data_IF_071417076880
#
_entry.id   IF_071417076880
#
_cell.length_a   1.000
_cell.length_b   1.000
_cell.length_c   1.000
_cell.angle_alpha   90.00
_cell.angle_beta   90.00
_cell.angle_gamma   90.00
#
_symmetry.space_group_name_H-M   'P 1'
#
loop_
_entity.id
_entity.type
_entity.pdbx_description
1 polymer ?
#
# COMPACT_ATOMS: atom_id res chain seq x y z
N UNK A 1 18.02 49.58 -23.91
CA UNK A 1 17.01 48.75 -22.47
C UNK A 1 16.56 47.91 -22.92
N UNK A 2 16.91 46.64 -23.02
CA UNK A 2 16.79 45.15 -23.58
C UNK A 2 15.53 44.73 -22.77
N UNK A 3 14.46 44.44 -23.68
CA UNK A 3 13.07 43.60 -22.94
C UNK A 3 13.59 42.27 -22.39
N UNK A 4 13.61 42.19 -21.25
CA UNK A 4 13.88 41.28 -20.64
C UNK A 4 12.66 39.89 -20.83
N UNK A 5 12.16 39.35 -21.64
CA UNK A 5 11.92 38.10 -22.32
C UNK A 5 11.61 37.70 -20.76
N UNK A 6 10.02 37.41 -20.00
CA UNK A 6 10.23 36.69 -18.53
C UNK A 6 9.54 35.01 -19.44
N UNK A 7 10.19 34.00 -18.47
CA UNK A 7 10.18 32.88 -19.06
C UNK A 7 8.80 32.81 -19.02
N UNK A 8 8.56 32.44 -20.48
CA UNK A 8 7.21 31.83 -20.47
C UNK A 8 6.39 31.07 -19.46
N UNK A 9 5.64 31.05 -18.13
CA UNK A 9 5.10 30.00 -17.16
C UNK A 9 4.05 29.09 -17.62
N UNK A 10 4.36 28.82 -18.86
CA UNK A 10 2.96 28.12 -19.48
C UNK A 10 4.00 26.82 -19.84
N UNK A 11 4.95 26.35 -19.10
CA UNK A 11 5.64 24.39 -19.02
C UNK A 11 4.82 24.18 -18.38
N UNK A 12 3.73 22.89 -18.78
CA UNK A 12 3.45 22.12 -18.04
C UNK A 12 3.92 21.66 -16.70
N UNK A 13 4.46 21.86 -16.13
CA UNK A 13 4.80 21.31 -14.78
C UNK A 13 4.90 19.71 -15.04
N UNK A 14 6.21 19.63 -15.19
CA UNK A 14 6.37 17.59 -15.09
C UNK A 14 5.55 17.14 -13.57
N UNK A 15 4.28 16.24 -14.39
CA UNK A 15 3.97 14.77 -13.28
C UNK A 15 5.02 14.16 -12.53
N UNK A 16 4.72 14.44 -11.24
CA UNK A 16 5.83 13.81 -10.50
C UNK A 16 6.30 12.45 -10.92
N UNK A 17 7.10 11.97 -11.72
CA UNK A 17 7.94 10.62 -12.21
C UNK A 17 6.99 9.96 -10.94
N UNK A 18 6.96 9.63 -9.92
CA UNK A 18 6.27 9.03 -8.84
C UNK A 18 4.95 8.33 -9.14
N UNK A 19 3.74 8.93 -10.02
CA UNK A 19 2.58 8.61 -9.78
C UNK A 19 1.87 7.45 -10.79
N UNK A 20 2.56 7.21 -11.43
CA UNK A 20 2.48 5.75 -12.45
C UNK A 20 3.02 5.06 -11.41
N UNK A 21 3.98 4.76 -10.72
CA UNK A 21 4.87 3.69 -10.12
C UNK A 21 3.37 3.54 -8.99
N UNK A 22 3.06 4.03 -8.28
CA UNK A 22 2.43 4.02 -6.89
C UNK A 22 0.78 3.35 -7.67
N UNK A 23 0.42 4.11 -8.51
CA UNK A 23 -0.81 3.38 -9.17
C UNK A 23 -0.81 2.37 -9.59
N UNK A 24 0.31 1.55 -10.40
CA UNK A 24 0.87 0.43 -10.38
C UNK A 24 0.66 -0.48 -9.67
N UNK A 25 1.46 0.06 -8.60
CA UNK A 25 1.78 -0.63 -7.34
C UNK A 25 0.31 -1.13 -6.58
N UNK A 26 -0.38 -0.03 -6.20
CA UNK A 26 -1.80 -0.45 -5.79
C UNK A 26 -3.08 -1.69 -6.67
N UNK A 27 -2.68 -1.27 -8.07
CA UNK A 27 -3.32 -2.32 -8.78
C UNK A 27 -2.76 -4.01 -8.68
N UNK A 28 -1.59 -4.18 -8.69
CA UNK A 28 -0.93 -5.22 -8.63
C UNK A 28 -0.83 -5.73 -6.92
N UNK A 29 -1.11 -4.98 -6.44
CA UNK A 29 -1.21 -5.46 -4.65
C UNK A 29 -3.13 -5.70 -4.39
N UNK A 30 -4.05 -5.15 -5.40
CA UNK A 30 -5.11 -5.27 -5.34
C UNK A 30 -5.54 -6.73 -5.97
N UNK A 31 -4.91 -6.78 -7.01
CA UNK A 31 -4.96 -8.38 -7.72
C UNK A 31 -4.72 -9.60 -6.97
N UNK A 32 -3.12 -9.21 -6.27
CA UNK A 32 -2.67 -9.94 -5.47
C UNK A 32 -3.52 -10.49 -4.19
N UNK A 33 -4.08 -9.15 -3.77
CA UNK A 33 -5.20 -9.42 -2.44
C UNK A 33 -6.33 -10.18 -2.64
N UNK A 34 -6.76 -10.09 -3.65
CA UNK A 34 -8.24 -10.69 -4.19
C UNK A 34 -7.56 -12.67 -4.94
N UNK A 35 -6.88 -12.74 -5.40
CA UNK A 35 -6.19 -13.97 -5.65
C UNK A 35 -5.40 -15.04 -4.27
N UNK A 36 -5.52 -14.32 -3.27
CA UNK A 36 -4.79 -14.65 -1.99
C UNK A 36 -6.39 -14.98 -1.26
N UNK A 37 -7.19 -13.67 -1.04
CA UNK A 37 -8.72 -13.95 -0.72
C UNK A 37 -9.13 -15.21 -1.57
N UNK A 38 -9.38 -15.02 -2.37
CA UNK A 38 -9.86 -17.04 -3.48
C UNK A 38 -9.49 -18.22 -2.76
N UNK A 39 -7.69 -18.26 -2.95
CA UNK A 39 -6.84 -18.82 -2.22
C UNK A 39 -7.57 -19.63 -1.29
N UNK A 40 -6.94 -18.99 -0.62
CA UNK A 40 -7.33 -18.88 0.72
C UNK A 40 -8.82 -19.40 1.77
N UNK A 41 -9.82 -18.62 0.66
CA UNK A 41 -11.07 -19.14 0.69
C UNK A 41 -11.45 -20.94 0.78
N UNK A 42 -10.93 -20.92 -0.57
CA UNK A 42 -10.97 -22.40 -1.29
C UNK A 42 -10.39 -23.16 -0.08
N UNK A 43 -8.85 -22.64 0.30
CA UNK A 43 -8.13 -24.17 0.82
C UNK A 43 -8.88 -23.59 2.49
N UNK A 44 -8.97 -22.70 2.94
CA UNK A 44 -9.83 -23.15 4.55
C UNK A 44 -11.04 -23.74 4.25
N UNK A 45 -11.95 -23.89 3.21
CA UNK A 45 -13.26 -24.82 2.81
C UNK A 45 -12.91 -25.53 2.88
N UNK A 46 -11.81 -26.55 2.05
CA UNK A 46 -11.34 -27.88 2.18
C UNK A 46 -10.61 -28.28 3.43
N UNK A 47 -10.09 -27.65 4.40
CA UNK A 47 -9.66 -27.87 5.66
C UNK A 47 -10.39 -27.72 6.71
N UNK A 48 -11.19 -26.91 7.14
CA UNK A 48 -12.34 -26.53 8.27
C UNK A 48 -13.42 -26.35 7.73
N UNK A 49 -13.92 -26.34 6.23
CA UNK A 49 -15.27 -26.04 6.39
C UNK A 49 -15.43 -24.43 6.11
N UNK A 50 -16.64 -24.62 6.60
CA UNK A 50 -17.30 -23.02 6.23
C UNK A 50 -16.08 -21.82 7.64
N UNK A 51 -15.65 -22.22 9.11
CA UNK A 51 -14.91 -21.88 9.54
C UNK A 51 -13.92 -21.45 9.04
N UNK A 52 -13.27 -22.19 8.42
CA UNK A 52 -11.74 -22.03 7.58
C UNK A 52 -11.72 -21.16 6.27
N UNK A 53 -13.49 -21.44 5.53
CA UNK A 53 -13.07 -20.34 4.65
C UNK A 53 -13.60 -18.59 5.32
N UNK A 54 -14.07 -18.43 6.22
CA UNK A 54 -14.05 -17.35 6.59
C UNK A 54 -12.76 -16.74 7.92
N UNK A 55 -12.05 -17.64 8.14
CA UNK A 55 -10.72 -17.76 8.77
C UNK A 55 -9.62 -16.89 7.17
N UNK A 56 -9.82 -17.81 6.64
CA UNK A 56 -8.74 -17.86 5.50
C UNK A 56 -9.06 -16.36 4.94
N UNK A 57 -10.36 -15.98 4.24
CA UNK A 57 -10.62 -15.02 3.43
C UNK A 57 -10.22 -13.41 4.76
N UNK A 58 -10.49 -13.70 5.91
CA UNK A 58 -10.63 -12.33 6.46
C UNK A 58 -9.02 -12.36 7.07
N UNK A 59 -8.43 -12.98 7.19
CA UNK A 59 -6.65 -13.21 7.45
C UNK A 59 -6.18 -12.93 6.25
N UNK A 60 -6.27 -12.70 4.97
CA UNK A 60 -6.06 -12.64 3.77
C UNK A 60 -6.30 -11.07 3.80
N UNK A 61 -7.95 -10.54 3.51
CA UNK A 61 -8.04 -9.28 3.44
C UNK A 61 -7.89 -8.61 4.63
N UNK A 62 -7.25 -8.84 5.67
CA UNK A 62 -6.55 -7.78 6.47
C UNK A 62 -5.14 -7.61 5.95
N UNK A 63 -4.52 -8.90 6.21
CA UNK A 63 -3.28 -8.50 5.35
C UNK A 63 -3.01 -7.21 4.07
N UNK A 64 -3.57 -7.99 2.95
CA UNK A 64 -4.17 -6.72 1.76
C UNK A 64 -4.62 -5.30 2.65
N UNK A 65 -5.79 -5.43 2.90
CA UNK A 65 -6.00 -3.94 4.01
C UNK A 65 -4.57 -2.78 4.54
N UNK A 66 -3.55 -3.81 5.22
CA UNK A 66 -2.44 -3.57 5.70
C UNK A 66 -1.36 -2.53 4.32
N UNK A 67 -1.67 -3.46 3.45
CA UNK A 67 -0.78 -3.20 2.04
C UNK A 67 -1.57 -1.82 1.67
N UNK A 68 -2.57 -1.83 1.68
CA UNK A 68 -3.73 -0.88 0.64
C UNK A 68 -3.43 0.76 1.32
N UNK A 69 -3.32 -0.15 3.10
CA UNK A 69 -3.11 1.66 3.85
C UNK A 69 -1.97 1.74 3.65
N UNK A 70 -1.16 1.20 3.84
CA UNK A 70 0.72 1.73 3.25
C UNK A 70 0.45 3.06 2.03
N UNK A 71 0.30 2.42 0.79
CA UNK A 71 -0.25 2.76 -0.62
C UNK A 71 -0.94 4.26 -0.57
N UNK A 72 -2.17 3.60 0.30
CA UNK A 72 -3.16 5.14 0.49
C UNK A 72 -2.06 6.16 0.94
N UNK A 73 -1.85 6.18 2.42
CA UNK A 73 -1.11 7.04 2.87
C UNK A 73 0.08 7.63 2.01
N UNK A 74 0.91 7.43 1.23
CA UNK A 74 1.42 7.68 0.58
C UNK A 74 0.85 8.30 -0.57
N UNK A 75 0.12 7.80 -1.14
CA UNK A 75 -0.25 8.43 -2.06
C UNK A 75 -1.08 9.85 -1.52
N UNK A 76 -2.18 10.02 -0.75
CA UNK A 76 -2.43 11.00 -0.11
C UNK A 76 -1.60 12.09 0.74
N UNK A 77 -0.78 11.82 0.77
CA UNK A 77 1.00 12.55 1.26
C UNK A 77 1.17 13.46 0.02
N UNK A 78 1.29 12.85 -0.92
CA UNK A 78 1.73 13.12 -2.33
C UNK A 78 1.07 14.34 -2.74
N UNK A 79 -0.64 14.19 -2.79
CA UNK A 79 -1.55 16.02 -2.62
C UNK A 79 -1.38 16.77 -2.23
N UNK A 80 -0.31 17.32 -1.34
CA UNK A 80 0.53 17.87 -0.25
C UNK A 80 1.61 18.55 -1.17
N UNK A 81 1.96 18.13 -1.73
CA UNK A 81 3.52 18.23 -2.24
C UNK A 81 3.80 19.98 -2.51
N UNK A 82 2.58 20.71 -2.59
CA UNK A 82 2.83 22.16 -3.42
C UNK A 82 2.07 22.82 -2.46
N UNK A 83 2.73 22.76 -1.29
CA UNK A 83 2.17 23.53 -0.26
C UNK A 83 3.28 23.85 0.96
N UNK A 84 3.17 24.87 1.46
CA UNK A 84 4.46 25.15 2.73
C UNK A 84 4.43 24.59 3.46
N UNK A 85 3.29 23.77 4.28
CA UNK A 85 3.15 22.89 5.40
C UNK A 85 3.31 21.47 4.55
N UNK A 86 3.88 21.47 4.25
CA UNK A 86 4.28 20.28 3.35
C UNK A 86 4.83 18.88 3.86
N UNK A 87 6.01 19.66 4.67
CA UNK A 87 6.57 18.76 5.71
C UNK A 87 5.91 18.22 7.05
N UNK A 88 5.04 18.75 7.42
CA UNK A 88 4.30 19.10 8.78
C UNK A 88 3.00 18.16 8.46
N UNK A 89 2.88 18.12 7.68
CA UNK A 89 1.30 17.29 6.39
C UNK A 89 1.75 15.56 6.71
N UNK A 90 2.90 15.73 5.91
CA UNK A 90 3.71 14.88 5.44
C UNK A 90 3.55 13.35 6.78
N UNK A 91 4.48 14.34 8.01
CA UNK A 91 4.58 13.79 9.11
C UNK A 91 3.48 13.44 9.92
N UNK A 92 2.85 13.96 9.87
CA UNK A 92 1.01 13.90 10.17
C UNK A 92 0.96 12.65 9.34
N UNK A 93 0.79 12.70 8.16
CA UNK A 93 0.47 11.49 7.56
C UNK A 93 0.70 10.17 8.07
N UNK A 94 1.94 9.84 7.81
CA UNK A 94 2.77 9.15 8.32
C UNK A 94 3.04 8.36 9.68
N UNK A 95 2.99 9.07 10.57
CA UNK A 95 2.54 9.16 11.69
C UNK A 95 0.95 8.46 12.23
N UNK A 96 0.44 9.25 11.66
CA UNK A 96 -1.61 8.86 11.96
C UNK A 96 -1.62 7.80 11.23
N UNK A 97 -0.98 7.40 9.81
CA UNK A 97 -1.29 6.07 9.38
C UNK A 97 -0.84 4.79 10.31
N UNK A 98 0.50 5.02 10.21
CA UNK A 98 1.44 3.76 12.06
C UNK A 98 0.46 4.22 12.55
N UNK A 99 -0.22 4.75 13.66
CA UNK A 99 -1.24 5.01 14.77
C UNK A 99 -2.04 4.34 14.63
N UNK A 100 -3.08 4.44 13.50
CA UNK A 100 -4.42 4.00 13.09
C UNK A 100 -4.36 2.35 12.62
N UNK A 101 -3.16 1.95 12.00
CA UNK A 101 -2.73 0.87 11.42
C UNK A 101 -2.78 -0.36 13.08
N UNK A 102 -2.26 0.28 13.77
CA UNK A 102 -2.24 -0.24 15.16
C UNK A 102 -3.11 -0.18 16.17
N UNK A 103 -4.32 0.65 15.28
CA UNK A 103 -5.46 0.56 16.07
C UNK A 103 -6.65 -0.74 15.52
N UNK A 104 -6.27 -0.43 13.96
CA UNK A 104 -6.62 -1.23 13.36
C UNK A 104 -6.52 -2.73 13.31
N UNK A 105 -5.52 -3.25 13.47
CA UNK A 105 -4.56 -4.37 13.79
C UNK A 105 -5.42 -5.00 15.17
N UNK A 106 -5.03 -4.24 16.38
CA UNK A 106 -5.54 -4.42 17.31
C UNK A 106 -7.01 -4.93 17.40
N UNK A 107 -7.93 -3.86 17.17
CA UNK A 107 -9.22 -4.27 16.93
C UNK A 107 -9.87 -5.52 16.49
N UNK A 108 -9.12 -5.64 14.82
CA UNK A 108 -9.38 -7.13 14.41
C UNK A 108 -9.05 -8.06 15.29
N UNK A 109 -7.72 -8.11 15.93
CA UNK A 109 -7.29 -9.37 17.13
C UNK A 109 -8.43 -9.76 18.24
N UNK A 110 -8.98 -8.36 18.88
CA UNK A 110 -9.51 -8.16 19.59
C UNK A 110 -10.59 -9.18 19.30
N UNK A 111 -11.21 -8.71 18.13
CA UNK A 111 -12.52 -8.79 17.42
C UNK A 111 -12.50 -10.33 17.44
N UNK A 112 -11.83 -10.91 16.91
CA UNK A 112 -11.91 -12.05 16.01
C UNK A 112 -11.03 -13.18 16.64
N UNK A 113 -10.41 -13.48 18.19
CA UNK A 113 -10.05 -14.11 18.96
C UNK A 113 -10.11 -14.61 19.24
N UNK A 114 -12.12 -14.51 19.92
CA UNK A 114 -13.33 -15.18 20.42
C UNK A 114 -14.08 -15.77 19.65
N UNK A 115 -13.92 -15.37 18.12
CA UNK A 115 -14.62 -15.88 17.08
C UNK A 115 -14.29 -18.25 16.91
N UNK A 116 -15.98 -18.48 17.85
CA UNK A 116 -16.11 -19.96 17.70
C UNK A 116 -16.50 -20.14 16.00
N UNK A 117 -16.27 -19.10 15.26
CA UNK A 117 -17.42 -19.34 13.48
C UNK A 117 -15.62 -19.15 13.28
N UNK A 118 -14.50 -18.92 13.47
CA UNK A 118 -13.78 -19.10 12.57
C UNK A 118 -12.64 -19.90 13.13
N UNK A 119 -11.99 -20.31 11.79
CA UNK A 119 -10.26 -21.58 12.22
C UNK A 119 -9.60 -20.14 12.63
N UNK A 120 -9.09 -19.63 13.77
CA UNK A 120 -7.74 -19.14 14.21
C UNK A 120 -6.53 -19.65 13.33
N UNK A 121 -6.12 -20.96 12.89
CA UNK A 121 -5.17 -21.37 12.09
C UNK A 121 -5.34 -20.64 10.98
N UNK A 122 -6.30 -21.15 10.10
CA UNK A 122 -6.53 -20.27 9.05
C UNK A 122 -6.61 -18.92 8.79
N UNK A 123 -6.82 -18.08 9.69
CA UNK A 123 -6.89 -16.66 9.54
C UNK A 123 -5.28 -16.36 10.30
N UNK A 124 -4.66 -16.95 10.66
CA UNK A 124 -3.47 -17.01 11.02
C UNK A 124 -1.95 -17.25 9.89
N UNK A 125 -2.29 -18.29 9.09
CA UNK A 125 -1.72 -18.28 8.25
C UNK A 125 -2.31 -17.54 7.01
N UNK A 126 -3.64 -16.87 6.87
CA UNK A 126 -3.91 -15.93 5.72
C UNK A 126 -3.36 -14.73 5.82
N UNK A 127 -3.11 -14.09 7.29
CA UNK A 127 -2.48 -12.77 7.47
C UNK A 127 -1.07 -13.24 7.08
N UNK A 128 -0.26 -13.84 7.67
CA UNK A 128 0.99 -14.70 7.35
C UNK A 128 1.38 -14.35 5.67
N UNK A 129 0.59 -15.10 5.21
CA UNK A 129 0.94 -15.02 3.37
C UNK A 129 0.36 -14.09 3.12
N UNK A 130 -0.66 -12.84 3.55
CA UNK A 130 -0.48 -11.73 2.66
C UNK A 130 0.55 -10.87 2.99
N UNK A 131 0.92 -11.10 4.49
CA UNK A 131 2.18 -10.08 4.76
C UNK A 131 3.66 -10.58 4.00
N UNK A 132 3.70 -12.05 3.51
CA UNK A 132 4.64 -12.49 2.52
C UNK A 132 4.76 -12.05 1.09
N UNK A 133 3.42 -12.07 0.79
CA UNK A 133 2.55 -11.64 -0.74
C UNK A 133 3.36 -10.15 -0.83
N UNK A 134 2.92 -9.63 0.01
CA UNK A 134 3.22 -7.83 0.53
C UNK A 134 4.71 -7.71 0.17
N UNK A 135 5.97 -8.44 0.97
CA UNK A 135 6.61 -7.87 0.93
C UNK A 135 7.28 -8.33 -0.71
N UNK A 136 7.14 -9.75 -1.17
CA UNK A 136 7.36 -10.12 -2.30
C UNK A 136 6.74 -9.08 -3.44
N UNK A 137 5.82 -8.48 -3.12
CA UNK A 137 5.61 -7.37 -4.36
C UNK A 137 6.30 -5.97 -3.96
N UNK A 138 6.92 -5.63 -2.75
CA UNK A 138 7.37 -4.42 -2.63
C UNK A 138 8.96 -5.04 -3.59
N UNK A 139 9.20 -5.99 -3.02
CA UNK A 139 10.74 -6.15 -4.17
C UNK A 139 10.63 -6.16 -5.35
N UNK A 140 9.65 -6.82 -6.32
CA UNK A 140 9.26 -7.05 -7.56
C UNK A 140 9.34 -5.30 -7.75
N UNK A 141 8.46 -4.64 -7.41
CA UNK A 141 7.98 -3.43 -7.34
C UNK A 141 9.18 -2.60 -7.91
N UNK A 142 9.74 -2.39 -6.64
CA UNK A 142 11.22 -1.96 -6.74
C UNK A 142 12.37 -2.30 -7.36
N UNK A 143 12.74 -3.56 -7.55
CA UNK A 143 13.17 -4.63 -8.84
C UNK A 143 12.93 -3.64 -10.47
N UNK A 144 11.85 -3.26 -10.60
CA UNK A 144 11.37 -2.88 -11.88
C UNK A 144 11.16 -1.38 -12.04
N UNK A 145 11.22 -0.66 -10.74
CA UNK A 145 11.28 0.65 -11.06
C UNK A 145 13.03 1.30 -11.62
N UNK A 146 13.47 0.59 -12.35
CA UNK A 146 13.82 1.97 -13.37
C UNK A 146 14.36 2.98 -13.09
N UNK A 147 14.53 3.15 -12.34
CA UNK A 147 15.15 4.83 -12.02
C UNK A 147 16.15 5.26 -12.92
N UNK A 148 15.79 6.20 -13.72
CA UNK A 148 17.21 6.90 -14.08
C UNK A 148 17.66 7.67 -13.68
N UNK A 149 18.77 7.66 -13.70
CA UNK A 149 19.60 8.29 -12.87
C UNK A 149 20.16 9.30 -13.97
N UNK A 150 19.58 10.31 -14.36
CA UNK A 150 20.31 11.32 -15.10
C UNK A 150 21.14 12.12 -14.10
N UNK A 151 22.04 11.96 -13.76
CA UNK A 151 23.27 12.75 -13.35
C UNK A 151 23.00 14.33 -14.02
N UNK A 152 22.55 15.00 -13.95
CA UNK A 152 22.47 16.51 -13.96
C UNK A 152 24.01 16.90 -13.91
N UNK A 153 25.11 16.43 -14.89
CA UNK A 153 26.42 17.14 -14.31
C UNK A 153 26.72 17.99 -16.05
N UNK A 154 26.21 18.91 -15.94
CA UNK A 154 26.69 20.44 -16.70
C UNK A 154 26.12 21.28 -15.82
N UNK A 155 26.88 22.16 -15.14
CA UNK A 155 27.06 23.16 -15.58
C UNK A 155 28.27 24.01 -15.06
N UNK A 156 29.29 24.37 -15.77
CA UNK A 156 30.53 25.25 -15.92
C UNK A 156 29.97 26.80 -15.20
#
# INVERSE_FOLDING_TARGET
MSDLAQPNETDPRPMPTSQPVLLRALRWGLIVTAALIAAFAVIGFLVSGQPGLWGGMIGTALGGLFLMMTVGSIAFANRFIDRDFYITAFFGIVLGSWVFKFIVFIAAVVLLRDAEWLDTRMLFFGVIASVFASLVLDVVVISRSRIPIISDRSRP
#
